data_IF_921031798565
#
_entry.id   IF_921031798565
#
_cell.length_a   1.000
_cell.length_b   1.000
_cell.length_c   1.000
_cell.angle_alpha   90.00
_cell.angle_beta   90.00
_cell.angle_gamma   90.00
#
_symmetry.space_group_name_H-M   'P 1'
#
loop_
_entity.id
_entity.type
_entity.pdbx_description
1 polymer ?
#
# COMPACT_ATOMS: atom_id res chain seq x y z
N UNK A 1 -17.85 15.04 5.01
CA UNK A 1 -17.84 16.64 4.69
C UNK A 1 -18.07 17.35 6.16
N UNK A 2 -17.96 16.57 7.53
CA UNK A 2 -18.10 17.67 8.50
C UNK A 2 -16.85 18.88 8.83
N UNK A 3 -15.78 18.06 8.38
CA UNK A 3 -14.47 18.71 8.74
C UNK A 3 -14.52 19.43 7.81
N UNK A 4 -14.61 19.59 6.46
CA UNK A 4 -14.75 20.48 5.53
C UNK A 4 -15.24 21.63 5.65
N UNK A 5 -16.51 21.47 6.70
CA UNK A 5 -17.65 22.66 7.04
C UNK A 5 -16.63 23.25 8.23
N UNK A 6 -15.87 22.88 8.51
CA UNK A 6 -15.15 23.71 9.43
C UNK A 6 -13.67 24.15 9.41
N UNK A 7 -12.64 23.79 8.31
CA UNK A 7 -11.23 24.16 7.78
C UNK A 7 -11.71 24.77 6.62
N UNK A 8 -10.70 25.97 6.17
CA UNK A 8 -10.09 26.58 4.86
C UNK A 8 -9.46 26.12 3.81
N UNK A 9 -8.34 25.44 4.97
CA UNK A 9 -7.35 24.81 4.47
C UNK A 9 -7.04 23.35 3.44
N UNK A 10 -6.52 23.46 2.68
CA UNK A 10 -6.54 22.27 1.64
C UNK A 10 -6.98 20.87 2.54
N UNK A 11 -7.45 19.85 2.03
CA UNK A 11 -7.85 18.63 2.55
C UNK A 11 -7.43 17.09 1.62
N UNK A 12 -6.34 16.93 2.17
CA UNK A 12 -5.91 15.56 1.96
C UNK A 12 -6.95 14.45 2.46
N UNK A 13 -7.93 13.50 1.85
CA UNK A 13 -8.30 12.16 2.41
C UNK A 13 -7.25 11.09 1.87
N UNK A 14 -6.92 10.08 2.46
CA UNK A 14 -6.14 8.77 2.43
C UNK A 14 -6.89 7.52 2.62
N UNK A 15 -7.47 6.61 2.09
CA UNK A 15 -7.80 5.64 2.24
C UNK A 15 -9.17 5.04 1.51
N UNK A 16 -9.71 4.32 1.27
CA UNK A 16 -10.69 3.60 0.43
C UNK A 16 -10.82 3.91 -0.74
N UNK A 17 -9.94 4.87 -1.28
CA UNK A 17 -10.18 5.16 -3.06
C UNK A 17 -9.45 3.97 -3.91
N UNK A 18 -9.95 3.35 -4.86
CA UNK A 18 -10.17 1.99 -5.66
C UNK A 18 -10.37 2.72 -6.72
N UNK A 19 -11.03 3.79 -7.36
CA UNK A 19 -11.38 3.82 -8.61
C UNK A 19 -11.21 5.30 -8.93
N UNK A 20 -11.22 5.43 -10.41
CA UNK A 20 -10.50 7.03 -10.99
C UNK A 20 -11.89 7.71 -10.74
N UNK A 21 -13.06 7.21 -10.90
CA UNK A 21 -14.35 7.82 -10.76
C UNK A 21 -14.79 8.10 -9.33
N UNK A 22 -14.07 7.49 -8.33
CA UNK A 22 -14.89 7.98 -6.84
C UNK A 22 -13.97 8.68 -6.54
N UNK A 23 -12.66 8.67 -7.06
CA UNK A 23 -11.16 9.83 -6.64
C UNK A 23 -11.96 11.46 -7.17
N UNK A 24 -12.69 11.24 -8.22
CA UNK A 24 -12.79 12.83 -9.78
C UNK A 24 -14.31 12.69 -8.42
N UNK A 25 -15.15 11.89 -8.49
CA UNK A 25 -16.38 12.53 -7.36
C UNK A 25 -16.22 12.98 -6.12
N UNK A 26 -15.27 12.56 -5.56
CA UNK A 26 -14.89 13.33 -3.88
C UNK A 26 -14.01 14.65 -3.95
N UNK A 27 -13.40 14.95 -5.25
CA UNK A 27 -12.63 16.45 -5.59
C UNK A 27 -13.66 16.71 -5.87
N UNK A 28 -14.53 16.53 -6.80
CA UNK A 28 -15.50 17.33 -7.51
C UNK A 28 -16.71 17.97 -6.64
N UNK A 29 -16.75 16.91 -5.56
CA UNK A 29 -17.88 17.44 -5.01
C UNK A 29 -17.58 18.49 -4.20
N UNK A 30 -16.00 18.94 -3.42
CA UNK A 30 -15.45 19.94 -2.72
C UNK A 30 -15.28 19.00 -1.61
N UNK A 31 -15.24 17.88 -1.52
CA UNK A 31 -14.94 17.37 0.36
C UNK A 31 -13.79 17.07 0.34
N UNK A 32 -12.87 16.98 -0.55
CA UNK A 32 -11.30 16.83 -0.30
C UNK A 32 -10.52 17.68 -1.39
N UNK A 33 -9.49 18.12 -1.77
CA UNK A 33 -8.94 18.53 -2.63
C UNK A 33 -7.78 17.46 -3.35
N UNK A 34 -7.21 16.85 -2.45
CA UNK A 34 -6.27 15.71 -2.76
C UNK A 34 -6.35 14.71 -2.44
N UNK A 35 -6.35 13.24 -3.32
CA UNK A 35 -6.38 11.90 -2.46
C UNK A 35 -5.23 11.62 -2.98
N UNK A 36 -4.95 10.31 -1.68
CA UNK A 36 -4.12 10.52 -1.07
C UNK A 36 -4.07 8.29 -1.37
N UNK A 37 -3.19 8.23 -2.02
CA UNK A 37 -3.07 6.49 -2.45
C UNK A 37 -2.21 5.89 -1.76
N UNK A 38 -2.28 4.90 -0.78
CA UNK A 38 -1.01 3.95 -0.27
C UNK A 38 -0.65 2.78 -0.79
N UNK A 39 -1.96 1.60 -0.45
CA UNK A 39 -1.85 0.04 -0.56
C UNK A 39 -1.84 -0.12 -2.22
N UNK A 40 -2.32 0.93 -2.89
CA UNK A 40 -2.38 0.42 -4.36
C UNK A 40 -0.92 0.52 -5.07
N UNK A 41 -0.14 2.00 -4.72
CA UNK A 41 1.19 1.90 -5.23
C UNK A 41 2.14 0.72 -4.56
N UNK A 42 1.79 -0.02 -3.99
CA UNK A 42 2.68 -0.93 -3.39
C UNK A 42 3.02 -2.32 -4.40
N UNK A 43 1.80 -2.27 -5.23
CA UNK A 43 1.35 -3.39 -6.56
C UNK A 43 1.02 -2.70 -8.13
N UNK A 44 0.97 -1.59 -7.71
CA UNK A 44 0.61 -1.05 -8.92
C UNK A 44 0.76 0.44 -9.26
N UNK A 45 2.17 0.64 -9.09
CA UNK A 45 3.31 2.37 -8.86
C UNK A 45 2.99 3.27 -9.91
N UNK A 46 2.25 2.28 -11.10
CA UNK A 46 1.68 3.31 -12.30
C UNK A 46 0.40 3.67 -12.05
N UNK A 47 -0.55 3.69 -11.56
CA UNK A 47 -1.93 3.61 -11.06
C UNK A 47 -2.08 4.81 -11.09
N UNK A 48 -1.40 6.38 -10.12
CA UNK A 48 -1.62 7.61 -10.84
C UNK A 48 -1.55 7.70 -12.54
N UNK A 49 -0.87 7.54 -13.06
CA UNK A 49 -0.33 8.45 -13.88
C UNK A 49 -1.55 7.30 -15.24
N UNK A 50 -2.08 6.19 -14.78
CA UNK A 50 -3.07 6.14 -15.65
C UNK A 50 -4.49 6.45 -15.26
N UNK A 51 -4.78 7.61 -13.93
CA UNK A 51 -5.98 8.13 -13.76
C UNK A 51 -5.48 9.07 -14.03
N UNK A 52 -4.36 10.34 -14.22
CA UNK A 52 -4.11 11.72 -15.23
C UNK A 52 -4.46 11.25 -16.18
N UNK A 53 -3.98 10.35 -17.05
CA UNK A 53 -4.29 9.94 -18.29
C UNK A 53 -5.78 10.08 -19.06
N UNK A 54 -6.80 10.02 -18.14
CA UNK A 54 -8.31 10.08 -18.30
C UNK A 54 -8.70 8.48 -18.57
N UNK A 55 -7.76 7.84 -18.32
CA UNK A 55 -8.56 6.39 -18.55
C UNK A 55 -9.66 6.06 -17.60
N UNK A 56 -10.54 5.98 -18.16
CA UNK A 56 -11.93 5.79 -17.50
C UNK A 56 -11.97 4.28 -17.18
N UNK A 57 -11.99 3.69 -15.88
CA UNK A 57 -12.60 2.61 -15.65
C UNK A 57 -11.55 2.00 -14.73
N UNK A 58 -10.17 2.47 -14.25
CA UNK A 58 -9.19 2.34 -13.63
C UNK A 58 -9.74 2.16 -12.33
N UNK A 59 -9.49 1.14 -11.84
CA UNK A 59 -9.63 0.44 -10.66
C UNK A 59 -8.66 -0.71 -10.24
N UNK A 60 -8.05 0.16 -9.02
CA UNK A 60 -7.21 -1.24 -8.43
C UNK A 60 -7.80 -2.50 -7.61
N UNK A 61 -7.35 -3.54 -8.12
CA UNK A 61 -7.81 -4.78 -7.67
C UNK A 61 -6.70 -5.43 -6.72
N UNK A 62 -5.64 -4.16 -5.90
CA UNK A 62 -4.98 -4.99 -5.06
C UNK A 62 -5.50 -5.46 -4.11
N UNK A 63 -5.39 -6.64 -3.87
CA UNK A 63 -6.27 -7.41 -2.63
C UNK A 63 -5.10 -8.51 -2.39
N UNK A 64 -3.97 -8.99 -0.86
CA UNK A 64 -3.35 -9.91 -0.44
C UNK A 64 -3.83 -11.38 -0.64
N UNK A 65 -3.50 -12.26 -1.12
CA UNK A 65 -4.51 -13.59 -1.65
C UNK A 65 -4.23 -14.02 -0.56
N UNK A 66 -5.25 -14.32 0.39
CA UNK A 66 -5.81 -15.18 1.20
C UNK A 66 -5.52 -16.41 1.27
N UNK A 67 -5.29 -17.29 2.99
CA UNK A 67 -4.81 -17.75 3.52
C UNK A 67 -6.00 -19.02 2.92
N UNK A 68 -7.03 -18.57 3.47
CA UNK A 68 -8.45 -19.31 3.59
C UNK A 68 -8.89 -19.53 4.73
N UNK A 69 -7.99 -19.57 6.44
CA UNK A 69 -7.62 -19.62 7.72
C UNK A 69 -8.02 -18.19 7.86
N UNK A 70 -9.62 -17.87 8.48
CA UNK A 70 -10.15 -16.74 8.71
C UNK A 70 -9.23 -16.24 9.80
N UNK A 71 -8.94 -16.68 11.45
CA UNK A 71 -8.04 -16.33 12.19
C UNK A 71 -6.50 -15.75 11.57
N UNK A 72 -6.09 -16.31 10.36
CA UNK A 72 -4.70 -15.81 10.21
C UNK A 72 -4.97 -14.85 9.35
N UNK A 73 -6.16 -14.76 8.24
CA UNK A 73 -6.16 -13.78 7.33
C UNK A 73 -6.89 -12.40 8.28
N UNK A 74 -7.29 -12.48 9.46
CA UNK A 74 -7.56 -11.10 9.77
C UNK A 74 -6.45 -10.51 10.62
N UNK A 75 -5.15 -11.61 10.77
CA UNK A 75 -3.98 -10.88 11.35
C UNK A 75 -3.19 -9.73 10.63
N UNK A 76 -3.51 -8.90 11.24
CA UNK A 76 -2.87 -6.97 10.60
C UNK A 76 -1.57 -7.75 9.79
N UNK A 77 -0.80 -8.21 10.68
CA UNK A 77 0.35 -8.24 10.60
C UNK A 77 0.93 -9.26 9.19
N UNK A 78 -0.37 -10.19 8.78
CA UNK A 78 -0.14 -10.87 7.46
C UNK A 78 -0.08 -9.86 6.01
N UNK A 79 -1.04 -8.81 6.09
CA UNK A 79 -1.25 -7.85 5.27
C UNK A 79 -0.24 -6.94 5.10
N UNK A 80 0.38 -6.51 6.35
CA UNK A 80 1.56 -5.41 6.48
C UNK A 80 2.55 -6.28 5.75
N UNK A 81 3.17 -7.58 6.22
CA UNK A 81 4.00 -8.22 5.73
C UNK A 81 3.82 -8.22 4.10
N UNK A 82 3.04 -8.45 3.80
CA UNK A 82 2.68 -8.40 2.36
C UNK A 82 2.83 -7.02 1.84
N UNK A 83 2.22 -6.45 1.67
CA UNK A 83 2.66 -4.78 1.45
C UNK A 83 4.20 -4.62 1.21
N UNK A 84 4.97 -4.21 2.78
CA UNK A 84 5.99 -4.29 2.97
C UNK A 84 7.63 -4.92 2.09
N UNK A 85 6.84 -6.53 1.80
CA UNK A 85 7.50 -7.67 0.76
C UNK A 85 8.05 -6.89 -0.78
N UNK A 86 6.17 -6.01 -1.04
CA UNK A 86 6.04 -5.56 -2.44
C UNK A 86 6.78 -4.46 -2.56
N UNK A 87 6.88 -3.57 -1.38
CA UNK A 87 7.74 -2.41 -1.27
C UNK A 87 9.00 -2.79 -1.68
N UNK A 88 9.65 -3.70 -0.95
CA UNK A 88 11.01 -3.80 -1.23
C UNK A 88 11.65 -4.98 -2.65
N UNK A 89 10.54 -5.40 -2.92
CA UNK A 89 10.75 -5.88 -4.26
C UNK A 89 11.16 -4.80 -5.23
N UNK A 90 10.38 -3.54 -5.09
CA UNK A 90 10.32 -2.50 -6.21
C UNK A 90 11.99 -2.14 -5.98
N UNK A 91 12.00 -1.45 -4.80
CA UNK A 91 13.16 -0.73 -3.61
C UNK A 91 14.37 -1.49 -4.36
N UNK A 92 14.29 -2.95 -4.52
CA UNK A 92 15.53 -3.72 -5.33
C UNK A 92 15.38 -3.81 -6.85
N UNK A 93 14.76 -3.00 -7.74
CA UNK A 93 14.54 -2.72 -8.60
C UNK A 93 13.63 -4.04 -9.48
N UNK A 94 12.82 -4.93 -9.01
CA UNK A 94 12.00 -6.25 -9.46
C UNK A 94 10.80 -5.46 -8.90
N UNK A 95 9.90 -5.94 -10.19
CA UNK A 95 8.08 -5.89 -9.95
C UNK A 95 7.98 -6.39 -8.70
N UNK A 96 6.50 -5.83 -8.58
CA UNK A 96 5.51 -6.35 -7.96
C UNK A 96 5.02 -8.07 -8.21
N UNK A 97 4.36 -8.35 -7.35
CA UNK A 97 4.34 -9.98 -7.48
C UNK A 97 3.18 -9.74 -6.55
N UNK A 98 1.72 -9.68 -7.13
CA UNK A 98 0.46 -9.18 -6.33
C UNK A 98 -0.14 -10.76 -6.42
N UNK A 99 0.15 -11.87 -6.84
CA UNK A 99 0.24 -13.28 -6.59
C UNK A 99 1.16 -13.78 -5.56
N UNK A 100 1.73 -13.35 -4.85
CA UNK A 100 2.78 -14.16 -4.09
C UNK A 100 1.67 -13.84 -2.73
N UNK A 101 2.07 -15.39 -2.28
CA UNK A 101 1.35 -16.01 -0.78
C UNK A 101 1.58 -15.08 0.11
N UNK A 102 0.34 -14.86 0.81
CA UNK A 102 0.99 -13.79 2.30
C UNK A 102 2.18 -14.65 3.42
N UNK A 103 1.95 -16.17 3.95
CA UNK A 103 2.64 -16.68 4.69
C UNK A 103 3.90 -16.68 3.65
N UNK A 104 4.13 -16.98 2.30
CA UNK A 104 5.48 -16.93 2.23
C UNK A 104 6.17 -15.52 2.17
N UNK A 105 5.47 -14.15 1.39
CA UNK A 105 5.85 -12.89 1.98
C UNK A 105 6.19 -13.02 3.88
N UNK A 106 5.78 -13.17 4.61
CA UNK A 106 5.66 -13.03 5.87
C UNK A 106 6.82 -13.90 5.96
N UNK A 107 7.54 -14.60 6.12
CA UNK A 107 8.40 -15.89 6.00
C UNK A 107 9.82 -14.99 5.41
N UNK A 108 9.48 -14.38 4.41
CA UNK A 108 10.57 -14.00 3.99
C UNK A 108 10.43 -12.57 4.52
N UNK A 109 10.16 -11.89 5.04
CA UNK A 109 10.17 -10.14 5.84
C UNK A 109 10.57 -10.68 6.78
N UNK A 110 10.31 -11.61 8.05
CA UNK A 110 11.26 -12.23 9.16
C UNK A 110 12.78 -12.73 8.87
N UNK A 111 12.53 -13.21 7.80
CA UNK A 111 14.11 -13.63 7.38
C UNK A 111 15.13 -12.41 7.16
N UNK A 112 14.61 -11.62 6.22
CA UNK A 112 15.31 -9.97 6.02
C UNK A 112 15.69 -9.50 7.26
N UNK A 113 14.70 -8.93 7.97
CA UNK A 113 14.67 -8.74 9.64
C UNK A 113 15.43 -9.08 10.47
N UNK A 114 15.57 -10.90 10.30
CA UNK A 114 16.40 -11.08 11.11
C UNK A 114 17.88 -11.29 10.74
N UNK A 115 18.56 -11.39 9.37
CA UNK A 115 19.47 -11.13 9.16
C UNK A 115 20.01 -9.53 9.44
N UNK A 116 19.05 -8.60 8.95
CA UNK A 116 19.24 -7.58 9.51
C UNK A 116 19.59 -6.69 10.52
N UNK A 117 19.28 -7.79 11.84
CA UNK A 117 19.48 -7.18 12.66
C UNK A 117 20.66 -7.90 13.44
N UNK A 118 21.23 -9.61 12.58
CA UNK A 118 22.43 -9.61 13.28
C UNK A 118 23.38 -8.51 12.20
N UNK A 119 22.87 -8.20 11.28
CA UNK A 119 24.61 -7.69 10.84
C UNK A 119 24.41 -5.74 11.44
N UNK A 120 23.53 -5.33 12.15
CA UNK A 120 23.47 -3.92 12.78
C UNK A 120 24.56 -4.44 14.26
N UNK A 121 24.03 -5.40 14.88
CA UNK A 121 24.82 -6.02 15.95
C UNK A 121 26.03 -6.21 15.98
N UNK A 122 26.50 -6.55 15.00
CA UNK A 122 27.95 -6.83 14.77
C UNK A 122 28.52 -5.02 14.13
N UNK A 123 28.18 -4.43 13.63
CA UNK A 123 28.38 -2.98 13.44
C UNK A 123 28.62 -2.32 14.68
N UNK A 124 27.51 -2.59 15.75
CA UNK A 124 27.80 -1.78 16.97
C UNK A 124 28.90 -2.56 18.12
N UNK A 125 29.23 -3.68 17.50
CA UNK A 125 30.52 -4.84 18.28
C UNK A 125 31.79 -3.98 18.01
N UNK A 126 31.65 -3.48 16.79
CA UNK A 126 33.36 -2.81 16.38
C UNK A 126 33.10 -1.47 16.21
N UNK A 127 32.53 -0.70 16.93
CA UNK A 127 32.85 0.59 17.32
C UNK A 127 32.93 0.90 18.99
#
# INVERSE_FOLDING_TARGET
NEIRKRVSIPLMVTGGFRSAKAMAQAVDSGATDIIGIARPLAVEPDLPNAILAGQSGVVSRVTPRKTGIKTIDNMAMMEVSWFSRQLHRMGTGKDPKPDESVLLALFKVIATMGVGSFKTRRLRANN
#
